data_IF_173652749527
#
_entry.id   IF_173652749527
#
_cell.length_a   1.000
_cell.length_b   1.000
_cell.length_c   1.000
_cell.angle_alpha   90.00
_cell.angle_beta   90.00
_cell.angle_gamma   90.00
#
_symmetry.space_group_name_H-M   'P 1'
#
loop_
_entity.id
_entity.type
_entity.pdbx_description
1 polymer ?
#
# COMPACT_ATOMS: atom_id res chain seq x y z
N UNK A 1 -86.48 -4.44 -1.67
CA UNK A 1 -85.86 -3.10 -1.46
C UNK A 1 -84.51 -3.37 -1.27
N UNK A 2 -83.09 -3.57 -2.10
CA UNK A 2 -82.75 -2.65 -2.26
C UNK A 2 -81.85 -1.51 -1.64
N UNK A 3 -80.76 -2.06 -0.97
CA UNK A 3 -79.82 -0.71 -0.39
C UNK A 3 -78.46 -1.83 -0.39
N UNK A 4 -77.81 -0.95 -1.32
CA UNK A 4 -76.46 -0.84 -1.72
C UNK A 4 -75.43 -0.02 -1.08
N UNK A 5 -74.46 -0.82 -0.15
CA UNK A 5 -73.34 -0.54 0.42
C UNK A 5 -72.05 -0.62 -0.95
N UNK A 6 -71.60 0.68 -1.19
CA UNK A 6 -70.51 0.83 -1.81
C UNK A 6 -69.41 0.71 -0.65
N UNK A 7 -67.98 -0.01 -0.78
CA UNK A 7 -66.82 0.02 0.09
C UNK A 7 -65.86 1.44 -0.52
N UNK A 8 -66.23 2.13 0.62
CA UNK A 8 -65.17 3.15 0.63
C UNK A 8 -63.41 2.72 0.72
N UNK A 9 -62.55 3.72 -0.57
CA UNK A 9 -61.35 3.42 -0.77
C UNK A 9 -60.13 3.46 0.75
N UNK A 10 -59.85 2.24 1.23
CA UNK A 10 -58.97 1.88 2.14
C UNK A 10 -57.51 3.56 2.18
N UNK A 11 -57.37 4.26 2.88
CA UNK A 11 -56.01 4.50 2.80
C UNK A 11 -54.81 3.96 2.56
N UNK A 12 -53.34 4.70 1.69
CA UNK A 12 -52.39 4.42 2.12
C UNK A 12 -51.83 4.10 3.06
N UNK A 13 -50.90 3.31 3.21
CA UNK A 13 -49.99 2.63 4.03
C UNK A 13 -48.91 3.35 3.96
N UNK A 14 -47.99 3.99 5.41
CA UNK A 14 -47.04 4.56 4.85
C UNK A 14 -45.96 3.77 4.85
N UNK A 15 -45.49 3.83 3.94
CA UNK A 15 -43.93 3.09 3.44
C UNK A 15 -42.46 3.00 4.29
N UNK A 16 -42.30 2.48 5.29
CA UNK A 16 -40.95 2.30 6.44
C UNK A 16 -40.43 2.78 5.48
N UNK A 17 -39.74 4.08 6.40
CA UNK A 17 -38.66 4.80 5.92
C UNK A 17 -37.25 3.85 5.94
N UNK A 18 -36.39 4.05 5.26
CA UNK A 18 -34.90 3.48 4.43
C UNK A 18 -34.22 3.83 6.28
N UNK A 19 -34.02 2.36 6.52
CA UNK A 19 -33.17 2.23 7.97
C UNK A 19 -32.00 2.45 7.48
N UNK A 20 -31.54 3.80 8.15
CA UNK A 20 -30.31 4.24 7.93
C UNK A 20 -28.86 3.13 8.73
N UNK A 21 -28.27 2.72 8.26
CA UNK A 21 -27.61 1.47 9.04
C UNK A 21 -26.55 2.75 9.68
N UNK A 22 -26.53 2.43 11.55
CA UNK A 22 -25.32 3.38 11.99
C UNK A 22 -24.86 2.35 12.34
N UNK A 23 -23.43 1.59 11.69
CA UNK A 23 -22.51 1.09 12.41
C UNK A 23 -22.95 1.42 14.19
N UNK A 24 -22.37 -0.12 14.50
CA UNK A 24 -22.10 -0.06 16.10
C UNK A 24 -20.60 0.70 16.71
N UNK A 25 -20.05 1.69 17.87
CA UNK A 25 -19.42 2.33 18.06
C UNK A 25 -17.99 1.63 17.75
N UNK A 26 -18.13 0.11 18.25
CA UNK A 26 -16.53 -0.41 18.12
C UNK A 26 -16.25 -1.18 17.00
N UNK A 27 -17.08 -0.24 16.22
CA UNK A 27 -16.36 -0.41 14.62
C UNK A 27 -15.51 0.49 13.67
N UNK A 28 -16.22 1.95 14.42
CA UNK A 28 -15.77 3.00 13.74
C UNK A 28 -14.66 3.55 15.42
N UNK A 29 -14.55 3.37 16.37
CA UNK A 29 -13.40 3.25 17.35
C UNK A 29 -12.26 2.87 17.29
N UNK A 30 -10.85 3.71 17.12
CA UNK A 30 -9.68 3.44 16.47
C UNK A 30 -9.00 2.32 18.21
N UNK A 31 -8.77 1.75 17.71
CA UNK A 31 -8.57 0.57 18.69
C UNK A 31 -7.11 1.65 19.79
N UNK A 32 -6.57 2.42 19.23
CA UNK A 32 -5.31 3.32 19.85
C UNK A 32 -5.85 4.55 19.32
N UNK A 33 -6.45 5.32 20.06
CA UNK A 33 -6.47 6.81 19.91
C UNK A 33 -5.74 8.10 19.45
N UNK A 34 -4.32 7.62 20.53
CA UNK A 34 -3.36 8.69 20.34
C UNK A 34 -2.59 8.00 19.14
N UNK A 35 -2.60 6.89 18.14
CA UNK A 35 -1.75 6.15 17.38
C UNK A 35 -2.31 6.61 16.04
N UNK A 36 -1.78 5.77 14.97
CA UNK A 36 -1.95 6.23 13.40
C UNK A 36 -4.06 6.24 13.21
N UNK A 37 -4.29 7.47 12.25
CA UNK A 37 -5.77 7.38 12.09
C UNK A 37 -6.09 6.04 11.59
N UNK A 38 -7.21 5.96 11.87
CA UNK A 38 -7.55 4.29 10.98
C UNK A 38 -8.35 4.34 9.53
N UNK A 39 -8.32 5.33 9.27
CA UNK A 39 -8.60 5.93 7.69
C UNK A 39 -8.30 7.07 7.66
N UNK A 40 -7.28 7.69 7.66
CA UNK A 40 -6.60 9.26 7.66
C UNK A 40 -7.26 10.03 6.69
N UNK A 41 -7.41 9.69 5.25
CA UNK A 41 -7.67 10.36 3.90
C UNK A 41 -9.45 10.31 4.42
N UNK A 42 -9.99 9.24 5.63
CA UNK A 42 -11.48 9.16 5.61
C UNK A 42 -12.49 9.11 4.34
N UNK A 43 -13.83 8.96 4.06
CA UNK A 43 -14.34 8.75 3.08
C UNK A 43 -14.04 10.13 1.70
N UNK A 44 -12.86 10.43 1.66
CA UNK A 44 -12.38 11.52 0.92
C UNK A 44 -13.12 10.82 -0.91
N UNK A 45 -14.17 10.81 -1.07
CA UNK A 45 -14.89 10.40 -1.92
C UNK A 45 -14.51 9.57 -3.13
N UNK A 46 -13.98 8.37 -2.96
CA UNK A 46 -13.60 7.20 -3.98
C UNK A 46 -13.96 6.41 -3.08
N UNK A 47 -14.97 5.17 -4.27
CA UNK A 47 -15.98 4.48 -4.04
C UNK A 47 -14.96 3.41 -4.99
N UNK A 48 -13.55 3.56 -4.64
CA UNK A 48 -12.64 2.61 -5.28
C UNK A 48 -12.25 1.34 -4.67
N UNK A 49 -12.17 -0.28 -5.69
CA UNK A 49 -11.94 -1.19 -4.78
C UNK A 49 -10.57 -1.49 -4.63
N UNK A 50 -10.60 -1.17 -3.23
CA UNK A 50 -9.04 -1.67 -2.39
C UNK A 50 -8.05 -2.77 -2.87
N UNK A 51 -7.08 -2.73 -2.90
CA UNK A 51 -6.33 -3.43 -3.45
C UNK A 51 -5.82 -4.60 -2.34
N UNK A 52 -5.78 -3.91 -0.54
CA UNK A 52 -5.66 -4.52 0.53
C UNK A 52 -6.58 -4.71 1.60
N UNK A 53 -6.61 -5.61 2.16
CA UNK A 53 -7.63 -5.84 3.03
C UNK A 53 -6.77 -5.21 5.22
N UNK A 54 -7.85 -4.39 5.30
CA UNK A 54 -7.14 -4.25 6.86
C UNK A 54 -7.03 -5.06 7.37
N UNK A 55 -6.46 -5.86 7.99
CA UNK A 55 -6.03 -6.62 9.42
C UNK A 55 -6.06 -6.16 10.49
N UNK A 56 -7.11 -6.13 10.86
CA UNK A 56 -7.46 -5.87 12.55
C UNK A 56 -6.60 -6.90 13.22
N UNK A 57 -5.25 -7.20 13.35
CA UNK A 57 -4.66 -7.85 14.38
C UNK A 57 -3.98 -7.10 15.78
N UNK A 58 -4.53 -7.58 16.54
CA UNK A 58 -3.87 -7.13 18.14
C UNK A 58 -2.52 -6.29 18.06
N UNK A 59 -2.76 -5.37 18.44
CA UNK A 59 -1.53 -4.67 18.49
C UNK A 59 -0.61 -4.73 19.79
N UNK A 60 0.98 -5.68 20.48
CA UNK A 60 1.63 -5.69 21.48
C UNK A 60 1.51 -4.84 22.64
N UNK A 61 1.73 -4.88 23.33
CA UNK A 61 2.49 -3.44 24.32
C UNK A 61 3.37 -2.47 23.94
N UNK A 62 4.56 -3.52 23.60
CA UNK A 62 6.17 -3.22 22.57
C UNK A 62 5.41 -2.32 21.31
N UNK A 63 4.68 -2.32 20.48
CA UNK A 63 4.15 -1.77 19.52
C UNK A 63 3.50 -0.97 19.89
N UNK A 64 2.58 -0.62 20.47
CA UNK A 64 1.78 0.61 21.02
C UNK A 64 2.15 1.45 21.78
N UNK A 65 3.36 1.40 22.80
CA UNK A 65 4.72 1.99 23.14
C UNK A 65 5.17 2.83 22.02
N UNK A 66 5.82 2.11 21.04
CA UNK A 66 6.81 2.52 19.87
C UNK A 66 5.67 3.47 19.64
N UNK A 67 4.57 3.07 18.91
CA UNK A 67 3.25 4.19 18.34
C UNK A 67 3.49 4.99 18.70
N UNK A 68 3.10 5.12 20.16
CA UNK A 68 3.08 6.62 21.63
C UNK A 68 3.98 7.70 21.40
N UNK A 69 5.61 6.91 21.42
CA UNK A 69 6.20 7.86 21.31
C UNK A 69 7.24 8.42 20.24
N UNK A 70 7.03 7.54 19.32
CA UNK A 70 7.97 7.71 17.69
C UNK A 70 7.10 8.30 16.81
N UNK A 71 5.91 8.06 16.82
CA UNK A 71 4.56 8.46 15.62
C UNK A 71 5.14 10.30 15.04
N UNK A 72 4.82 11.04 16.65
CA UNK A 72 5.16 12.20 15.95
C UNK A 72 6.52 12.54 15.55
N UNK A 73 7.69 11.96 15.43
CA UNK A 73 8.64 12.42 14.61
C UNK A 73 8.87 10.93 13.40
N UNK A 74 8.53 10.01 13.59
CA UNK A 74 8.74 9.41 11.97
C UNK A 74 7.64 8.99 11.61
N UNK A 75 6.50 9.20 12.52
CA UNK A 75 5.26 8.71 11.54
C UNK A 75 4.63 9.78 10.98
N UNK A 76 3.51 9.21 9.91
CA UNK A 76 2.83 10.29 9.12
C UNK A 76 1.36 9.32 8.48
N UNK A 77 0.42 10.63 8.32
CA UNK A 77 -0.66 10.02 7.82
C UNK A 77 -1.07 10.08 6.68
N UNK A 78 -1.42 9.49 6.21
CA UNK A 78 -1.82 10.12 4.20
C UNK A 78 -3.38 10.34 4.13
N UNK A 79 -3.30 11.91 4.40
CA UNK A 79 -4.81 11.83 4.51
C UNK A 79 -4.84 12.79 3.12
N UNK A 80 -3.87 12.69 2.14
CA UNK A 80 -4.23 13.43 1.18
C UNK A 80 -4.17 14.82 0.84
N UNK A 81 -3.66 15.71 1.69
CA UNK A 81 -4.36 16.97 2.31
C UNK A 81 -2.51 17.88 1.59
N UNK A 82 -1.74 17.44 1.71
CA UNK A 82 -0.89 18.26 1.54
C UNK A 82 0.78 17.25 1.02
N UNK A 83 1.03 17.96 -0.34
CA UNK A 83 2.44 17.20 -0.66
C UNK A 83 3.27 17.49 0.21
N UNK A 84 4.21 16.10 0.82
CA UNK A 84 5.26 15.89 1.39
C UNK A 84 6.24 16.35 0.46
N UNK A 85 7.35 17.51 1.61
CA UNK A 85 8.63 17.38 1.10
C UNK A 85 9.54 16.22 1.69
N UNK A 86 10.62 15.77 1.04
CA UNK A 86 10.85 14.34 0.74
C UNK A 86 12.67 14.65 1.13
N UNK A 87 12.93 15.75 0.67
CA UNK A 87 14.09 16.23 1.23
C UNK A 87 14.26 16.77 2.04
N UNK A 88 13.39 17.60 2.90
CA UNK A 88 13.52 18.09 4.32
C UNK A 88 12.78 16.95 5.39
N UNK A 89 12.39 15.49 4.87
CA UNK A 89 12.25 14.73 5.73
C UNK A 89 13.31 13.54 5.98
N UNK A 90 13.97 13.54 4.92
CA UNK A 90 15.48 12.67 4.67
C UNK A 90 16.49 13.06 4.74
N UNK A 91 16.64 14.55 4.83
CA UNK A 91 17.78 15.29 4.31
C UNK A 91 18.47 14.88 3.32
N UNK A 92 18.18 14.99 2.18
CA UNK A 92 18.38 14.99 0.78
C UNK A 92 18.71 13.41 0.04
N UNK A 93 18.89 12.71 0.96
CA UNK A 93 18.93 11.14 0.65
C UNK A 93 17.81 10.93 -0.46
N UNK A 94 18.52 9.58 -1.57
CA UNK A 94 17.41 9.45 -2.40
C UNK A 94 16.76 8.61 -1.32
N UNK A 95 15.19 8.62 -1.88
CA UNK A 95 13.81 7.88 -1.51
C UNK A 95 13.15 6.59 -2.20
N UNK A 96 13.02 5.71 -1.42
CA UNK A 96 11.87 4.95 -1.33
C UNK A 96 11.15 4.24 -1.26
N UNK A 97 9.75 4.43 -2.37
CA UNK A 97 8.96 3.78 -1.34
C UNK A 97 8.48 2.63 -1.36
N UNK A 98 8.13 1.85 -0.42
CA UNK A 98 7.75 0.83 0.01
C UNK A 98 6.77 0.54 0.80
N UNK A 99 5.20 0.02 -0.39
CA UNK A 99 3.86 -0.28 -0.47
C UNK A 99 3.85 -1.37 0.15
N UNK A 100 3.26 -1.64 1.34
CA UNK A 100 2.43 -3.05 2.26
C UNK A 100 3.88 -3.86 2.74
N UNK A 101 4.87 -2.92 3.62
CA UNK A 101 5.97 -3.77 4.18
C UNK A 101 5.12 -4.32 5.67
N UNK A 102 3.93 -5.02 5.95
CA UNK A 102 3.57 -5.60 6.64
C UNK A 102 4.15 -5.28 8.15
N UNK A 103 5.11 -6.11 8.32
CA UNK A 103 5.68 -6.25 9.89
C UNK A 103 6.93 -5.29 9.91
N UNK A 104 7.77 -5.22 9.03
CA UNK A 104 8.77 -4.52 8.86
C UNK A 104 10.25 -5.06 9.12
N UNK A 105 10.26 -6.22 9.14
CA UNK A 105 11.82 -6.68 9.78
C UNK A 105 12.36 -6.77 8.37
N UNK A 106 11.98 -6.85 7.03
CA UNK A 106 12.43 -6.52 5.66
C UNK A 106 12.85 -5.23 5.52
N UNK A 107 12.36 -4.53 6.13
CA UNK A 107 12.40 -2.99 5.70
C UNK A 107 13.46 -2.81 6.65
N UNK A 108 13.47 -2.93 7.82
CA UNK A 108 14.24 -2.77 8.69
C UNK A 108 16.17 -2.98 8.79
N UNK A 109 15.95 -4.49 8.24
CA UNK A 109 16.93 -4.84 8.20
C UNK A 109 17.83 -3.79 6.45
N UNK A 110 16.93 -3.90 5.17
CA UNK A 110 17.26 -3.43 4.30
C UNK A 110 17.99 -1.73 4.51
N UNK A 111 16.85 -1.23 5.89
CA UNK A 111 17.21 0.48 5.64
C UNK A 111 18.64 0.34 6.75
N UNK A 112 18.65 -0.39 7.67
CA UNK A 112 20.39 -0.45 8.27
C UNK A 112 21.62 -0.65 7.34
N UNK A 113 20.77 -2.06 6.13
CA UNK A 113 22.44 -2.01 5.11
C UNK A 113 22.43 -1.20 4.77
N UNK A 114 21.52 0.31 4.12
CA UNK A 114 21.79 0.97 3.12
C UNK A 114 21.26 2.13 4.19
N UNK A 115 22.73 2.61 4.68
CA UNK A 115 21.79 3.76 5.44
C UNK A 115 21.84 5.54 4.47
N UNK A 116 22.23 5.10 2.99
CA UNK A 116 22.22 6.40 2.22
C UNK A 116 21.01 6.13 1.72
N UNK A 117 19.92 5.69 1.55
CA UNK A 117 18.72 5.69 1.05
C UNK A 117 17.45 6.02 1.68
N UNK A 118 16.53 6.62 1.73
CA UNK A 118 15.75 6.95 3.05
C UNK A 118 14.73 6.20 2.71
N UNK A 119 13.78 5.26 3.57
CA UNK A 119 12.85 4.80 3.00
C UNK A 119 11.49 4.82 3.58
N UNK A 120 10.46 5.69 2.73
CA UNK A 120 9.21 5.93 2.99
C UNK A 120 8.24 4.66 3.20
N UNK A 121 8.18 4.11 4.46
CA UNK A 121 7.21 2.94 4.91
C UNK A 121 5.77 2.69 4.48
N UNK A 122 5.04 2.79 3.61
CA UNK A 122 3.26 2.93 3.32
C UNK A 122 2.98 0.99 3.99
N UNK A 123 2.14 1.02 4.94
CA UNK A 123 1.28 0.26 4.99
C UNK A 123 0.20 0.82 5.90
N UNK A 124 -1.26 0.20 6.31
CA UNK A 124 -2.70 0.40 6.96
C UNK A 124 -2.45 -0.89 8.16
N UNK A 125 -1.20 -1.49 8.29
CA UNK A 125 -1.51 -2.63 9.83
C UNK A 125 -0.24 -2.25 10.42
N UNK A 126 -1.41 -1.23 11.24
CA UNK A 126 -1.28 -0.57 12.63
C UNK A 126 0.22 -1.14 13.57
N UNK A 127 -0.10 -2.92 13.95
CA UNK A 127 0.82 -3.60 14.40
C UNK A 127 2.48 -3.68 13.82
N UNK A 128 2.10 -3.46 12.30
CA UNK A 128 3.72 -3.83 12.01
C UNK A 128 4.36 -2.03 12.05
N UNK A 129 3.60 -1.10 11.46
CA UNK A 129 4.01 0.46 11.84
C UNK A 129 4.62 0.34 13.00
N UNK A 130 4.02 -0.38 14.62
CA UNK A 130 4.79 -0.13 15.79
C UNK A 130 5.78 -1.04 15.59
N UNK A 131 5.83 -1.93 14.91
CA UNK A 131 7.12 -2.88 15.26
C UNK A 131 8.26 -2.35 14.22
N UNK A 132 7.69 -1.76 13.10
CA UNK A 132 9.33 -1.46 12.42
C UNK A 132 9.75 -0.39 12.72
N UNK A 133 8.52 0.98 13.31
CA UNK A 133 9.56 1.69 14.46
C UNK A 133 10.11 1.38 15.70
N UNK A 134 9.31 0.56 16.41
CA UNK A 134 10.50 0.23 17.50
C UNK A 134 11.74 -0.83 16.70
N UNK A 135 12.41 -1.29 15.78
CA UNK A 135 13.32 -1.87 14.99
C UNK A 135 13.99 -0.47 14.64
N UNK A 136 13.77 0.40 13.72
CA UNK A 136 14.35 1.67 13.75
C UNK A 136 14.84 2.33 14.70
N UNK A 137 13.97 2.40 15.72
CA UNK A 137 14.48 3.25 17.46
C UNK A 137 15.50 2.28 17.55
N UNK A 138 15.56 0.79 18.15
CA UNK A 138 16.81 -0.25 18.61
C UNK A 138 18.39 -0.13 17.48
N UNK A 139 17.58 -0.01 16.38
CA UNK A 139 18.95 -0.36 15.32
C UNK A 139 19.40 1.09 15.05
N UNK A 140 18.77 2.28 15.66
CA UNK A 140 19.55 3.60 15.81
C UNK A 140 19.21 4.32 14.07
N UNK A 141 18.70 3.74 13.21
CA UNK A 141 18.16 4.06 11.85
C UNK A 141 17.39 5.56 12.19
N UNK A 142 18.02 6.52 11.23
CA UNK A 142 17.62 7.65 10.83
C UNK A 142 16.78 7.86 9.38
N UNK A 143 17.13 6.93 8.72
CA UNK A 143 16.64 6.84 7.19
C UNK A 143 15.28 5.94 6.81
N UNK A 144 14.51 5.93 7.83
CA UNK A 144 13.29 5.29 7.75
C UNK A 144 11.92 6.23 8.32
N UNK A 145 11.09 6.25 7.47
CA UNK A 145 9.65 7.03 7.52
C UNK A 145 8.28 6.00 7.30
N UNK A 146 7.44 5.90 8.37
CA UNK A 146 6.45 5.29 8.57
C UNK A 146 4.99 6.07 8.14
N UNK A 147 4.74 5.44 6.95
CA UNK A 147 3.25 6.30 6.09
C UNK A 147 1.85 5.01 6.81
N UNK A 148 0.86 5.90 7.19
CA UNK A 148 -0.22 5.43 7.39
C UNK A 148 -1.43 5.45 6.82
N UNK A 149 -2.14 4.35 5.88
CA UNK A 149 -3.25 4.97 4.92
C UNK A 149 -3.07 3.79 3.69
N UNK A 150 -3.87 5.01 2.28
CA UNK A 150 -3.65 4.33 0.94
C UNK A 150 -2.79 4.39 0.47
N UNK A 151 -1.43 3.78 -0.24
CA UNK A 151 -0.38 4.13 -0.94
C UNK A 151 -0.52 4.85 -1.92
N UNK A 152 -2.01 4.52 -2.43
CA UNK A 152 -2.61 5.22 -4.17
C UNK A 152 -3.28 6.63 -3.45
N UNK A 153 -3.75 7.09 -2.50
CA UNK A 153 -3.34 8.42 -2.25
C UNK A 153 -2.38 8.94 -2.13
N UNK A 154 -1.20 8.05 -1.33
CA UNK A 154 -0.28 8.71 -1.25
C UNK A 154 0.68 9.37 -2.48
N UNK A 155 0.78 8.24 -3.22
CA UNK A 155 1.11 8.76 -4.83
C UNK A 155 0.67 9.66 -5.33
N UNK A 156 -1.02 9.44 -5.64
CA UNK A 156 -1.70 10.49 -6.34
C UNK A 156 -1.48 12.48 -5.60
N UNK A 157 -1.39 12.66 -4.37
CA UNK A 157 -1.81 13.67 -4.09
C UNK A 157 -0.76 14.15 -3.05
N UNK A 158 -0.12 13.22 -2.50
CA UNK A 158 0.69 13.69 -1.48
C UNK A 158 2.67 13.63 -1.77
N UNK A 159 2.63 13.32 -3.26
CA UNK A 159 4.33 12.66 -3.61
C UNK A 159 4.46 14.07 -4.64
N UNK A 160 5.62 14.88 -5.08
CA UNK A 160 5.97 15.63 -6.26
C UNK A 160 6.00 14.21 -7.43
N UNK A 161 5.83 15.49 -8.43
CA UNK A 161 6.68 14.48 -9.74
C UNK A 161 7.88 13.73 -9.80
N UNK A 162 7.98 12.94 -10.41
CA UNK A 162 9.61 12.24 -10.36
C UNK A 162 10.54 12.26 -9.05
N UNK A 163 10.23 12.30 -7.51
CA UNK A 163 10.15 12.33 -6.48
C UNK A 163 10.95 11.01 -5.99
N UNK A 164 10.76 9.76 -6.01
CA UNK A 164 11.10 8.86 -6.16
C UNK A 164 12.13 7.94 -6.91
N UNK A 165 13.13 7.35 -6.12
CA UNK A 165 14.79 6.84 -6.52
C UNK A 165 14.08 5.73 -6.61
N UNK A 166 13.11 4.91 -6.30
CA UNK A 166 12.71 3.50 -6.38
C UNK A 166 11.39 3.37 -5.90
N UNK A 167 11.00 2.16 -6.11
CA UNK A 167 9.15 1.78 -5.42
C UNK A 167 9.20 0.01 -5.33
N UNK A 168 9.33 -0.39 -4.42
CA UNK A 168 9.20 -1.48 -3.90
C UNK A 168 7.86 -2.77 -2.88
N UNK A 169 7.42 -3.51 -4.00
CA UNK A 169 5.74 -4.30 -3.67
C UNK A 169 6.07 -5.49 -3.74
N UNK A 170 6.33 -5.88 -2.42
CA UNK A 170 7.04 -7.10 -1.78
C UNK A 170 5.42 -7.88 -1.69
N UNK A 171 4.97 -8.78 -1.80
CA UNK A 171 3.74 -10.24 -1.41
C UNK A 171 2.75 -9.45 -1.20
N UNK A 172 2.36 -8.46 -2.22
CA UNK A 172 1.26 -7.88 -2.03
C UNK A 172 -0.28 -9.06 -2.21
N UNK A 173 -1.65 -8.70 -1.46
CA UNK A 173 -2.43 -9.44 -1.52
C UNK A 173 -2.59 -10.24 -3.21
N UNK A 174 -2.62 -11.49 -2.92
CA UNK A 174 -2.41 -12.28 -4.59
C UNK A 174 -4.04 -12.25 -4.98
N UNK A 175 -4.92 -12.34 -4.14
CA UNK A 175 -6.44 -12.13 -4.96
C UNK A 175 -6.64 -13.62 -5.64
N UNK A 176 -6.59 -14.86 -4.92
CA UNK A 176 -6.16 -16.16 -6.35
C UNK A 176 -8.02 -16.81 -6.89
N UNK A 177 -8.76 -15.61 -6.54
CA UNK A 177 -10.28 -16.04 -7.21
C UNK A 177 -10.19 -15.03 -8.17
N UNK A 178 -10.82 -15.26 -9.51
CA UNK A 178 -10.76 -14.56 -10.77
C UNK A 178 -11.00 -12.90 -10.99
N UNK A 179 -12.68 -13.52 -9.86
CA UNK A 179 -13.47 -12.22 -9.52
C UNK A 179 -13.56 -11.27 -9.07
N UNK A 180 -11.52 -11.42 -7.97
CA UNK A 180 -10.78 -10.36 -7.42
C UNK A 180 -9.97 -10.02 -7.98
N UNK A 181 -9.35 -10.50 -9.26
CA UNK A 181 -7.96 -9.85 -10.12
C UNK A 181 -7.76 -8.16 -9.84
N UNK A 182 -8.97 -7.49 -10.13
CA UNK A 182 -9.25 -6.64 -10.07
C UNK A 182 -8.59 -5.68 -8.67
N UNK A 183 -8.50 -6.57 -7.80
CA UNK A 183 -8.33 -6.24 -6.00
C UNK A 183 -6.52 -6.38 -6.17
N UNK A 184 -5.97 -6.87 -7.17
CA UNK A 184 -4.16 -7.23 -7.14
C UNK A 184 -3.89 -5.26 -7.49
N UNK A 185 -2.76 -5.40 -6.77
CA UNK A 185 -2.06 -3.68 -6.95
C UNK A 185 -1.28 -3.38 -8.31
N UNK A 186 -0.99 -4.55 -8.46
CA UNK A 186 0.03 -4.14 -9.88
C UNK A 186 -0.92 -4.71 -11.11
N UNK A 187 -1.06 -3.15 -11.53
CA UNK A 187 -2.34 -3.06 -12.77
C UNK A 187 -2.22 -1.93 -13.56
N UNK A 188 -2.65 -1.83 -14.51
CA UNK A 188 -1.99 -0.81 -15.73
C UNK A 188 -2.37 0.55 -15.01
N UNK A 189 -3.23 1.10 -14.58
CA UNK A 189 -3.77 2.05 -13.77
C UNK A 189 -3.10 2.37 -12.78
N UNK A 190 -2.30 1.40 -11.48
CA UNK A 190 -1.74 1.66 -10.77
C UNK A 190 -0.33 2.28 -11.57
N UNK A 191 0.52 1.49 -12.33
CA UNK A 191 1.64 1.45 -13.15
C UNK A 191 1.66 2.84 -13.61
N UNK A 192 0.85 3.60 -14.36
CA UNK A 192 0.55 4.84 -15.01
C UNK A 192 0.93 6.26 -13.69
N UNK A 193 0.36 5.60 -12.72
CA UNK A 193 -0.02 6.66 -11.51
C UNK A 193 1.88 6.24 -11.18
N UNK A 194 2.50 5.54 -10.80
CA UNK A 194 3.57 5.03 -10.12
C UNK A 194 4.66 5.70 -11.07
N UNK A 195 4.54 5.38 -12.37
CA UNK A 195 5.44 6.33 -13.14
C UNK A 195 5.39 8.14 -13.09
N UNK A 196 4.55 8.31 -13.04
CA UNK A 196 4.19 9.75 -12.43
C UNK A 196 5.02 10.35 -11.09
N UNK A 197 5.89 9.40 -10.32
CA UNK A 197 6.11 9.44 -8.94
C UNK A 197 7.91 9.27 -9.16
N UNK A 198 8.20 7.92 -10.34
CA UNK A 198 9.07 7.82 -9.92
C UNK A 198 10.01 8.58 -11.04
N UNK A 199 11.31 8.93 -10.50
CA UNK A 199 12.42 9.55 -11.41
C UNK A 199 12.72 8.50 -13.21
N UNK A 200 13.28 9.10 -13.63
CA UNK A 200 13.93 8.18 -14.75
C UNK A 200 15.05 7.92 -14.22
N UNK A 201 15.06 6.26 -14.31
CA UNK A 201 15.95 5.24 -13.96
C UNK A 201 15.74 4.53 -12.92
N UNK A 202 14.41 5.33 -11.95
CA UNK A 202 14.06 4.64 -10.88
C UNK A 202 13.56 3.03 -11.02
N UNK A 203 14.05 2.19 -10.24
CA UNK A 203 13.31 1.21 -9.83
C UNK A 203 12.23 0.80 -9.39
N UNK A 204 11.22 0.35 -9.88
CA UNK A 204 10.13 -0.67 -9.57
C UNK A 204 10.50 -2.17 -9.63
N UNK A 205 10.33 -2.42 -7.77
CA UNK A 205 10.79 -3.69 -7.70
C UNK A 205 9.79 -4.67 -6.96
N UNK A 206 8.59 -5.19 -7.60
CA UNK A 206 7.69 -6.69 -7.05
C UNK A 206 8.59 -7.73 -7.06
N UNK A 207 7.62 -8.20 -6.17
CA UNK A 207 8.00 -10.18 -5.31
C UNK A 207 7.16 -10.35 -4.79
N UNK A 208 6.51 -11.67 -5.51
CA UNK A 208 5.89 -12.64 -4.91
C UNK A 208 5.72 -13.90 -4.94
N UNK A 209 5.48 -14.97 -4.14
CA UNK A 209 5.12 -16.16 -4.03
C UNK A 209 4.30 -17.12 -5.03
N UNK A 210 2.98 -16.54 -5.80
CA UNK A 210 1.91 -16.61 -6.16
C UNK A 210 2.31 -16.56 -7.72
N UNK A 211 2.24 -17.41 -8.49
CA UNK A 211 2.88 -17.82 -9.34
C UNK A 211 1.62 -16.95 -10.58
N UNK A 212 0.39 -17.26 -10.77
CA UNK A 212 -0.88 -16.96 -11.34
C UNK A 212 -0.03 -15.36 -10.70
N UNK A 213 -0.43 -14.91 -9.98
CA UNK A 213 -0.02 -13.13 -9.45
C UNK A 213 1.42 -12.84 -10.70
N UNK A 214 2.61 -13.87 -10.40
CA UNK A 214 3.96 -12.96 -10.82
C UNK A 214 3.50 -13.10 -12.51
N UNK A 215 2.98 -13.99 -13.13
CA UNK A 215 2.82 -13.88 -14.39
C UNK A 215 1.91 -12.55 -15.15
N UNK A 216 0.78 -12.70 -14.33
CA UNK A 216 0.24 -11.06 -14.75
C UNK A 216 0.91 -9.74 -14.17
N UNK A 217 1.94 -9.80 -13.54
CA UNK A 217 2.34 -8.96 -12.84
C UNK A 217 3.35 -8.28 -14.53
N UNK A 218 4.59 -9.73 -14.69
CA UNK A 218 5.40 -10.01 -15.96
C UNK A 218 4.37 -9.07 -16.71
N UNK A 219 3.66 -9.71 -17.52
CA UNK A 219 2.35 -9.05 -18.50
C UNK A 219 2.24 -7.83 -18.24
N UNK A 220 1.71 -7.17 -17.18
CA UNK A 220 1.13 -5.84 -17.11
C UNK A 220 2.70 -4.88 -17.20
N UNK A 221 3.62 -5.29 -16.96
CA UNK A 221 4.69 -4.37 -17.08
C UNK A 221 5.61 -4.56 -18.09
N UNK A 222 5.05 -5.78 -18.69
CA UNK A 222 5.89 -5.69 -19.76
C UNK A 222 5.33 -4.75 -20.93
N UNK A 223 3.81 -4.92 -20.64
CA UNK A 223 3.17 -4.04 -22.18
C UNK A 223 2.80 -2.22 -21.69
N UNK A 224 3.62 -2.11 -20.35
CA UNK A 224 3.52 -0.68 -19.84
C UNK A 224 5.01 0.17 -20.37
N UNK A 225 4.06 1.61 -21.06
CA UNK A 225 5.05 2.01 -22.46
C UNK A 225 6.64 2.56 -21.66
N UNK A 226 6.27 2.85 -20.17
CA UNK A 226 6.85 3.66 -19.31
C UNK A 226 7.83 2.39 -18.71
N UNK A 227 8.13 1.38 -18.49
CA UNK A 227 8.24 0.53 -17.98
C UNK A 227 9.19 -0.74 -18.85
N UNK A 228 10.76 -0.79 -18.40
CA UNK A 228 11.92 -2.07 -19.13
C UNK A 228 12.08 -2.69 -18.07
N UNK A 229 12.50 -3.79 -18.40
CA UNK A 229 12.38 -4.75 -18.16
C UNK A 229 14.74 -4.67 -17.70
N UNK A 230 14.69 -5.15 -17.04
CA UNK A 230 16.18 -5.01 -16.05
C UNK A 230 16.80 -6.04 -16.64
N UNK A 231 15.83 -7.25 -17.00
CA UNK A 231 16.95 -8.50 -17.47
C UNK A 231 16.71 -7.99 -19.01
N UNK A 232 17.71 -8.45 -20.04
CA UNK A 232 17.98 -8.05 -21.18
C UNK A 232 17.31 -9.36 -22.15
N UNK A 233 16.75 -10.13 -21.65
CA UNK A 233 16.07 -11.38 -22.56
C UNK A 233 14.59 -11.11 -21.53
N UNK A 234 14.09 -10.00 -20.94
CA UNK A 234 13.12 -10.28 -20.26
C UNK A 234 12.91 -11.07 -19.08
N UNK A 235 11.18 -10.98 -18.97
CA UNK A 235 10.89 -12.38 -17.70
C UNK A 235 11.30 -11.82 -16.11
N UNK A 236 11.94 -12.92 -14.95
CA UNK A 236 11.60 -12.56 -14.31
C UNK A 236 13.32 -12.22 -13.56
N UNK A 237 13.81 -11.80 -12.60
CA UNK A 237 14.94 -11.28 -11.90
C UNK A 237 15.33 -12.62 -11.62
N UNK A 238 16.64 -12.99 -11.04
CA UNK A 238 17.38 -13.21 -9.52
C UNK A 238 17.12 -12.64 -8.51
N UNK A 239 16.92 -13.15 -7.49
CA UNK A 239 16.19 -12.43 -5.63
C UNK A 239 17.70 -11.79 -5.56
N UNK A 240 17.71 -10.09 -5.55
CA UNK A 240 18.95 -9.56 -5.30
C UNK A 240 19.39 -9.82 -3.74
N UNK A 241 20.99 -9.92 -3.43
CA UNK A 241 21.56 -10.17 -2.44
C UNK A 241 20.48 -9.52 -1.82
N UNK A 242 20.66 -7.83 -1.31
CA UNK A 242 19.79 -6.87 -0.62
C UNK A 242 18.95 -7.29 -0.29
N UNK A 243 17.47 -8.14 -0.91
CA UNK A 243 16.45 -8.49 -0.46
C UNK A 243 16.71 -9.40 0.33
N UNK A 244 15.92 -9.30 1.55
CA UNK A 244 16.42 -10.46 2.60
C UNK A 244 15.40 -11.57 2.66
N UNK A 245 15.34 -12.55 3.26
CA UNK A 245 14.45 -13.71 3.32
C UNK A 245 13.56 -13.38 4.09
N UNK A 246 12.00 -12.67 3.51
CA UNK A 246 10.59 -12.36 4.67
C UNK A 246 10.13 -13.26 5.03
N UNK A 247 9.72 -13.41 6.01
CA UNK A 247 8.91 -14.45 6.96
C UNK A 247 7.82 -15.02 6.28
N UNK A 248 7.40 -14.66 5.06
CA UNK A 248 6.38 -14.39 3.75
C UNK A 248 7.20 -15.93 2.88
N UNK A 249 8.17 -15.45 2.34
CA UNK A 249 9.15 -16.46 1.60
C UNK A 249 9.39 -17.59 2.61
N UNK A 250 9.49 -17.57 4.02
CA UNK A 250 9.96 -18.67 4.30
C UNK A 250 9.04 -19.88 4.06
N UNK A 251 7.72 -19.23 4.99
CA UNK A 251 6.20 -19.84 4.90
C UNK A 251 5.90 -20.53 3.74
N UNK A 252 6.19 -19.58 2.05
CA UNK A 252 6.09 -19.94 0.90
C UNK A 252 6.80 -21.24 0.38
N UNK A 253 8.00 -21.21 0.79
CA UNK A 253 9.33 -21.84 0.51
C UNK A 253 8.75 -23.38 1.23
N UNK A 254 8.10 -23.64 2.42
CA UNK A 254 7.91 -24.42 3.24
C UNK A 254 6.83 -25.29 2.35
N UNK A 255 5.79 -24.75 1.54
CA UNK A 255 5.00 -25.36 0.49
C UNK A 255 5.60 -25.18 -0.58
N UNK A 256 6.57 -25.59 -0.92
CA UNK A 256 7.37 -25.89 -2.51
C UNK A 256 6.83 -24.58 -3.64
N UNK A 257 6.73 -23.19 -2.79
CA UNK A 257 6.23 -22.27 -3.65
C UNK A 257 7.27 -21.96 -4.27
N UNK A 258 7.59 -21.01 -5.15
CA UNK A 258 8.83 -20.00 -6.33
C UNK A 258 8.16 -18.88 -6.20
N UNK A 259 9.20 -17.82 -5.57
CA UNK A 259 9.37 -16.54 -5.50
C UNK A 259 9.56 -16.36 -6.53
N UNK A 260 8.99 -15.36 -7.44
CA UNK A 260 9.61 -14.58 -8.49
C UNK A 260 9.93 -13.10 -8.21
N UNK A 261 11.00 -12.66 -8.53
CA UNK A 261 10.88 -11.02 -8.68
C UNK A 261 11.09 -10.73 -9.80
N UNK A 262 10.58 -9.18 -9.92
CA UNK A 262 10.59 -8.45 -11.12
C UNK A 262 10.79 -7.31 -10.81
N UNK A 263 11.70 -6.71 -11.72
CA UNK A 263 12.83 -5.52 -11.89
C UNK A 263 12.60 -5.45 -13.05
N UNK A 264 12.09 -3.56 -12.40
CA UNK A 264 11.55 -2.74 -14.46
C UNK A 264 12.41 -1.50 -13.81
N UNK A 265 12.44 -0.82 -14.48
CA UNK A 265 13.36 0.38 -14.96
C UNK A 265 12.25 1.90 -15.18
N UNK A 266 11.85 2.70 -14.50
CA UNK A 266 11.16 3.80 -15.31
C UNK A 266 12.03 4.71 -16.18
N UNK A 267 11.50 4.26 -17.79
CA UNK A 267 12.07 4.82 -18.82
C UNK A 267 12.06 6.27 -19.02
N UNK A 268 12.64 6.91 -19.17
CA UNK A 268 12.53 8.54 -19.36
C UNK A 268 11.72 9.13 -20.58
N UNK A 269 11.13 10.17 -20.03
CA UNK A 269 10.63 10.58 -21.78
C UNK A 269 11.10 10.45 -22.77
N UNK A 270 10.35 9.97 -23.71
CA UNK A 270 10.83 9.57 -24.74
C UNK A 270 10.87 11.51 -25.13
N UNK A 271 11.59 12.04 -25.59
CA UNK A 271 12.10 12.89 -26.19
C UNK A 271 11.14 13.11 -27.72
N UNK A 272 9.68 14.05 -27.53
CA UNK A 272 8.80 13.98 -28.78
C UNK A 272 9.78 14.73 -29.72
N UNK A 273 10.25 13.86 -30.37
CA UNK A 273 10.56 14.01 -31.95
C UNK A 273 11.80 14.78 -31.92
N UNK A 274 13.20 13.75 -32.16
CA UNK A 274 14.15 14.78 -33.70
C UNK A 274 13.60 13.70 -34.77
#
# INVERSE_FOLDING_TARGET
>A
MSESLTPQPSAPQPVPEANSYVPPKWRTEPRFPDGPAPDPAGSHHERRIRSFQPRRSRVTTGQGEALKRLWGTWGLDIDGRSVIDLDEMFGGLPVVLEIGFGMGEATAQMAAADPSTGILAADVHTPGQGNLLALAERGGMTNVRVANGDAIILLREMLPPDSLAGLRVYFPDPWPKARHHKRRLIQPEFLDLAATRLAPGAVLHCATDWEPYAEQMLEVLTAHPLFENTQADGGYAPRPEFRPLTRFEGQGLDKGHVVQDLLFARRGHASPNE
#
